data_IF_469601435492
#
_entry.id   IF_469601435492
#
_cell.length_a   1.000
_cell.length_b   1.000
_cell.length_c   1.000
_cell.angle_alpha   90.00
_cell.angle_beta   90.00
_cell.angle_gamma   90.00
#
_symmetry.space_group_name_H-M   'P 1'
#
loop_
_entity.id
_entity.type
_entity.pdbx_description
1 polymer ?
#
# COMPACT_ATOMS: atom_id res chain seq x y z
N UNK A 1 25.98 78.93 16.35
CA UNK A 1 27.22 78.20 16.14
C UNK A 1 27.17 76.69 16.86
N UNK A 2 27.28 75.98 15.81
CA UNK A 2 26.75 74.40 16.02
C UNK A 2 27.94 73.69 15.34
N UNK A 3 28.65 73.18 15.54
CA UNK A 3 30.30 72.64 15.24
C UNK A 3 29.76 70.91 14.95
N UNK A 4 30.12 71.33 13.80
CA UNK A 4 29.74 69.32 12.89
C UNK A 4 31.01 68.60 13.57
N UNK A 5 31.01 67.49 14.21
CA UNK A 5 31.70 66.35 14.45
C UNK A 5 31.60 65.40 13.48
N UNK A 6 32.51 65.08 12.16
CA UNK A 6 32.85 64.03 11.43
C UNK A 6 32.92 63.46 11.97
N UNK A 7 32.47 61.84 12.10
CA UNK A 7 32.56 60.36 12.58
C UNK A 7 32.39 59.88 11.64
N UNK A 8 33.68 59.24 10.88
CA UNK A 8 33.34 58.65 9.95
C UNK A 8 32.89 56.98 10.34
N UNK A 9 31.37 56.47 9.54
CA UNK A 9 30.86 54.94 10.13
C UNK A 9 32.25 54.34 8.89
N UNK A 10 32.74 53.76 9.55
CA UNK A 10 33.51 52.75 8.78
C UNK A 10 32.38 51.07 8.26
N UNK A 11 32.74 50.75 7.02
CA UNK A 11 32.03 50.05 6.44
C UNK A 11 31.45 49.09 7.28
N UNK A 12 30.23 48.71 7.25
CA UNK A 12 29.33 47.04 8.13
C UNK A 12 29.22 46.32 7.00
N UNK A 13 30.33 45.77 6.59
CA UNK A 13 30.57 44.39 5.98
C UNK A 13 29.02 43.56 6.46
N UNK A 14 28.03 43.23 6.22
CA UNK A 14 26.79 42.53 6.66
C UNK A 14 27.30 41.23 6.68
N UNK A 15 28.53 40.63 7.39
CA UNK A 15 28.54 39.22 7.50
C UNK A 15 27.42 38.29 7.24
N UNK A 16 27.58 37.51 6.33
CA UNK A 16 26.62 36.49 5.98
C UNK A 16 26.21 35.32 6.96
N UNK A 17 25.19 35.18 6.96
CA UNK A 17 24.28 34.33 8.59
C UNK A 17 25.37 32.89 8.41
N UNK A 18 26.08 32.57 9.13
CA UNK A 18 25.81 31.56 10.28
C UNK A 18 25.39 30.22 9.42
N UNK A 19 26.89 29.17 9.66
CA UNK A 19 26.72 28.02 9.69
C UNK A 19 27.75 27.41 10.27
N UNK A 20 27.63 27.26 12.01
CA UNK A 20 28.52 26.72 12.47
C UNK A 20 29.36 25.18 11.82
N UNK A 21 30.84 25.15 11.07
CA UNK A 21 31.59 24.22 10.72
C UNK A 21 32.56 24.75 9.59
N UNK A 22 32.78 26.11 9.38
CA UNK A 22 33.52 26.78 8.46
C UNK A 22 33.62 25.89 7.00
N UNK A 23 32.30 25.27 6.45
CA UNK A 23 32.33 24.51 5.36
C UNK A 23 31.81 25.89 4.80
N UNK A 24 32.44 26.28 3.71
CA UNK A 24 31.68 26.97 2.23
C UNK A 24 30.45 26.06 1.98
N UNK A 25 29.43 26.09 2.08
CA UNK A 25 28.54 25.05 1.19
C UNK A 25 28.34 26.04 0.08
N UNK A 26 28.36 24.94 -1.13
CA UNK A 26 27.71 25.74 -2.48
C UNK A 26 26.41 25.79 -2.32
N UNK A 27 25.67 26.71 -2.74
CA UNK A 27 24.19 26.35 -2.66
C UNK A 27 23.73 25.51 -3.23
N UNK A 28 22.49 25.00 -2.76
CA UNK A 28 21.65 23.93 -4.25
C UNK A 28 22.02 24.69 -5.49
N UNK A 29 22.59 24.12 -6.30
CA UNK A 29 22.70 24.36 -7.83
C UNK A 29 21.51 23.97 -8.76
N UNK A 30 21.05 24.38 -10.20
CA UNK A 30 20.83 23.49 -10.85
C UNK A 30 21.44 24.00 -11.92
N UNK A 31 21.30 23.47 -13.54
CA UNK A 31 22.30 23.55 -14.72
C UNK A 31 21.73 24.53 -15.51
N UNK A 32 22.53 25.35 -15.80
CA UNK A 32 22.32 26.47 -16.89
C UNK A 32 22.04 26.02 -18.07
N UNK A 33 20.43 25.98 -18.56
CA UNK A 33 19.80 25.19 -19.46
C UNK A 33 20.40 25.78 -21.12
N UNK A 34 20.94 27.27 -20.85
CA UNK A 34 21.50 28.22 -21.98
C UNK A 34 22.93 28.18 -22.29
N UNK A 35 23.67 27.24 -21.51
CA UNK A 35 24.89 26.95 -21.03
C UNK A 35 25.19 25.53 -21.76
N UNK A 36 25.42 25.43 -23.53
CA UNK A 36 26.24 23.90 -23.43
C UNK A 36 27.82 23.41 -23.07
N UNK A 37 28.30 24.43 -22.16
CA UNK A 37 29.21 23.02 -21.41
C UNK A 37 30.48 23.60 -22.25
N UNK A 38 31.03 23.70 -23.01
CA UNK A 38 32.53 24.69 -23.32
C UNK A 38 32.21 25.91 -23.59
N UNK A 39 32.58 26.54 -22.17
CA UNK A 39 33.48 27.97 -22.17
C UNK A 39 35.14 26.88 -22.31
N UNK A 40 35.86 27.05 -23.31
CA UNK A 40 37.39 26.81 -23.55
C UNK A 40 37.79 28.29 -23.28
N UNK A 41 37.41 29.97 -22.84
CA UNK A 41 37.77 30.49 -22.36
C UNK A 41 37.19 30.89 -20.91
N UNK A 42 36.92 29.95 -19.94
CA UNK A 42 36.59 30.21 -18.46
C UNK A 42 37.96 30.26 -17.94
N UNK A 43 39.53 29.83 -18.00
CA UNK A 43 40.24 29.72 -17.24
C UNK A 43 39.86 29.86 -15.85
N UNK A 44 39.04 29.87 -15.20
CA UNK A 44 39.17 29.74 -13.65
C UNK A 44 39.17 29.15 -12.80
N UNK A 45 40.20 28.47 -12.01
CA UNK A 45 40.56 27.50 -11.36
C UNK A 45 39.72 27.74 -9.95
N UNK A 46 39.25 26.81 -9.10
CA UNK A 46 38.88 26.73 -8.07
C UNK A 46 40.35 26.64 -6.95
N UNK A 47 39.61 26.71 -5.81
CA UNK A 47 41.35 26.67 -4.77
C UNK A 47 41.50 25.26 -5.14
N UNK A 48 41.17 24.40 -5.54
CA UNK A 48 42.01 22.61 -5.26
C UNK A 48 42.26 22.49 -6.98
N UNK A 49 42.51 23.66 -8.15
CA UNK A 49 43.06 23.83 -8.93
C UNK A 49 42.23 23.02 -10.20
N UNK A 50 41.16 22.62 -10.06
CA UNK A 50 40.35 22.32 -10.81
C UNK A 50 39.36 23.82 -11.47
N UNK A 51 39.20 23.55 -12.77
CA UNK A 51 38.32 24.18 -13.99
C UNK A 51 36.73 24.45 -13.16
N UNK A 52 36.28 25.62 -13.21
CA UNK A 52 35.07 26.34 -12.54
C UNK A 52 34.14 26.10 -13.04
N UNK A 53 32.87 25.56 -13.25
CA UNK A 53 31.86 25.11 -13.94
C UNK A 53 30.98 26.46 -13.71
N UNK A 54 30.12 26.98 -14.88
CA UNK A 54 28.75 27.61 -14.54
C UNK A 54 28.19 26.93 -13.97
N UNK A 55 27.39 27.55 -12.85
CA UNK A 55 25.95 26.80 -12.64
C UNK A 55 25.29 27.57 -11.94
N UNK A 56 23.26 27.68 -11.78
CA UNK A 56 22.61 28.53 -11.45
C UNK A 56 22.45 28.54 -9.90
N UNK A 57 22.28 29.05 -8.99
CA UNK A 57 22.34 29.32 -7.51
C UNK A 57 20.04 28.64 -7.67
N UNK A 58 19.52 27.88 -6.64
CA UNK A 58 18.38 27.40 -6.27
C UNK A 58 18.56 27.72 -5.30
N UNK A 59 18.51 28.13 -4.33
CA UNK A 59 18.79 28.50 -3.32
C UNK A 59 18.00 29.85 -2.74
N UNK A 60 17.84 30.49 -1.52
CA UNK A 60 17.66 32.19 -1.20
C UNK A 60 17.49 33.09 -1.96
N UNK A 61 18.37 33.80 -1.48
CA UNK A 61 18.00 35.14 -2.39
C UNK A 61 18.84 35.22 -3.31
N UNK A 62 19.67 34.52 -3.60
CA UNK A 62 20.13 34.34 -4.79
C UNK A 62 19.82 33.00 -5.99
N UNK A 63 18.80 32.92 -5.82
CA UNK A 63 17.79 32.11 -6.50
C UNK A 63 18.12 32.64 -8.06
N UNK A 64 18.35 32.14 -8.93
CA UNK A 64 18.22 32.58 -10.44
C UNK A 64 19.62 33.04 -11.44
N UNK A 65 20.48 32.99 -9.92
CA UNK A 65 21.37 33.84 -10.37
C UNK A 65 23.12 32.98 -10.93
N UNK A 66 23.24 33.22 -11.85
CA UNK A 66 24.39 32.37 -12.38
C UNK A 66 25.70 32.95 -11.53
N UNK A 67 26.20 31.64 -11.45
CA UNK A 67 28.19 31.58 -10.85
C UNK A 67 28.83 30.53 -11.43
N UNK A 68 30.16 30.61 -11.26
CA UNK A 68 31.09 29.78 -11.58
C UNK A 68 31.47 29.01 -10.27
N UNK A 69 31.15 27.89 -9.93
CA UNK A 69 31.46 26.99 -8.77
C UNK A 69 32.43 25.94 -8.59
N UNK A 70 32.97 25.48 -7.25
CA UNK A 70 34.04 24.19 -7.77
C UNK A 70 32.79 22.66 -8.15
N UNK A 71 33.43 21.76 -8.91
CA UNK A 71 32.98 20.89 -8.87
C UNK A 71 33.10 19.66 -7.97
N UNK A 72 33.87 20.19 -7.32
CA UNK A 72 34.23 18.72 -6.99
C UNK A 72 33.56 18.07 -5.98
N UNK A 73 32.42 16.68 -6.00
CA UNK A 73 31.26 16.18 -5.65
C UNK A 73 32.07 15.83 -4.26
N UNK A 74 33.52 15.23 -4.19
CA UNK A 74 34.02 14.43 -2.94
C UNK A 74 35.13 15.29 -2.39
N UNK A 75 34.95 15.41 -0.72
CA UNK A 75 35.81 16.20 -0.13
C UNK A 75 35.00 17.27 0.38
N UNK A 76 35.55 18.75 0.93
CA UNK A 76 35.06 19.91 1.19
C UNK A 76 35.30 21.08 -0.56
N UNK A 77 34.05 21.26 -0.76
CA UNK A 77 33.98 21.99 -2.17
C UNK A 77 34.56 23.16 -1.65
N UNK A 78 34.91 24.07 -2.74
CA UNK A 78 35.40 25.33 -1.84
C UNK A 78 34.59 27.01 -2.40
N UNK A 79 33.06 26.28 -2.70
CA UNK A 79 31.71 27.19 -2.72
C UNK A 79 31.97 27.44 -4.06
N UNK A 80 31.11 28.93 -4.10
CA UNK A 80 31.37 29.88 -5.13
C UNK A 80 33.13 30.55 -5.41
N UNK A 81 32.78 30.01 -6.61
CA UNK A 81 34.26 31.07 -7.14
C UNK A 81 34.39 32.33 -7.30
N UNK A 82 33.30 32.71 -8.62
CA UNK A 82 32.50 33.96 -8.61
C UNK A 82 31.23 33.90 -9.35
N UNK A 83 30.40 35.19 -9.10
CA UNK A 83 28.93 35.28 -9.42
C UNK A 83 29.32 36.03 -10.93
N UNK A 84 28.49 35.39 -11.68
CA UNK A 84 28.40 35.76 -13.36
C UNK A 84 27.45 37.28 -13.74
N UNK A 85 26.57 37.12 -12.96
CA UNK A 85 25.66 37.85 -12.96
C UNK A 85 25.68 39.06 -11.49
N UNK A 86 25.02 40.25 -11.83
CA UNK A 86 25.23 41.09 -11.18
C UNK A 86 24.27 40.91 -9.58
N UNK A 87 24.19 41.70 -8.39
CA UNK A 87 23.24 41.47 -7.78
C UNK A 87 22.28 42.01 -7.72
N UNK A 88 21.19 40.95 -7.65
CA UNK A 88 19.74 40.99 -7.45
C UNK A 88 19.62 42.86 -6.94
N UNK A 89 18.76 43.72 -7.40
CA UNK A 89 18.50 44.85 -6.23
C UNK A 89 17.11 44.43 -5.67
N UNK A 90 17.70 45.60 -4.12
CA UNK A 90 17.02 44.85 -2.77
C UNK A 90 15.79 44.57 -3.03
N UNK A 91 15.08 44.30 -3.93
CA UNK A 91 13.38 44.78 -3.79
C UNK A 91 13.25 43.04 -4.52
N UNK A 92 13.86 42.64 -5.04
CA UNK A 92 14.07 41.27 -5.57
C UNK A 92 14.65 40.68 -5.14
N UNK A 93 15.99 40.80 -3.89
CA UNK A 93 16.42 39.95 -2.99
C UNK A 93 15.70 39.59 -1.47
N UNK A 94 14.95 40.89 -1.24
CA UNK A 94 13.75 40.71 -0.15
C UNK A 94 12.49 39.91 -0.61
N UNK A 95 12.22 39.82 -1.90
CA UNK A 95 11.07 38.77 -2.77
C UNK A 95 10.97 37.58 -2.38
N UNK A 96 12.56 37.05 -2.95
CA UNK A 96 13.35 35.90 -3.08
C UNK A 96 13.48 35.19 -1.84
N UNK A 97 14.31 36.06 -0.62
CA UNK A 97 13.86 35.84 0.69
C UNK A 97 12.50 35.11 1.60
N UNK A 98 12.09 36.53 1.37
CA UNK A 98 10.58 36.09 1.82
C UNK A 98 9.63 34.78 1.13
N UNK A 99 10.11 34.59 -0.43
CA UNK A 99 9.58 33.44 -0.84
C UNK A 99 10.30 31.86 -0.27
N UNK A 100 11.12 32.08 0.14
CA UNK A 100 12.16 31.09 1.00
C UNK A 100 11.84 30.77 2.16
N UNK A 101 11.67 31.61 2.85
CA UNK A 101 10.83 31.36 4.42
C UNK A 101 9.74 31.27 4.15
N UNK A 102 9.04 31.43 3.39
CA UNK A 102 7.40 30.77 2.93
C UNK A 102 7.64 29.41 2.83
N UNK A 103 8.27 28.98 1.94
CA UNK A 103 8.49 27.48 1.28
C UNK A 103 8.88 26.43 2.75
N UNK A 104 10.09 27.23 3.24
CA UNK A 104 10.71 26.35 4.31
C UNK A 104 9.37 26.25 5.99
N UNK A 105 8.75 27.19 5.90
CA UNK A 105 7.66 27.49 6.64
C UNK A 105 6.42 26.28 6.64
N UNK A 106 6.30 26.23 5.06
CA UNK A 106 5.31 25.18 4.99
C UNK A 106 5.23 23.89 4.27
N UNK A 107 7.06 23.65 4.62
CA UNK A 107 7.67 22.04 4.81
C UNK A 107 6.65 21.09 5.87
N UNK A 108 6.86 22.10 7.17
CA UNK A 108 6.52 21.54 8.69
C UNK A 108 4.91 20.55 8.54
N UNK A 109 4.29 21.42 8.07
CA UNK A 109 3.10 21.35 7.61
C UNK A 109 2.68 20.04 6.70
N UNK A 110 3.49 20.11 5.44
CA UNK A 110 3.46 18.83 4.61
C UNK A 110 3.76 17.86 4.82
N UNK A 111 4.72 18.08 5.76
CA UNK A 111 5.26 16.11 6.41
C UNK A 111 4.64 15.90 7.05
N UNK A 112 3.71 16.95 7.86
CA UNK A 112 2.74 16.18 9.00
C UNK A 112 1.86 15.76 8.42
N UNK A 113 1.19 16.21 7.43
CA UNK A 113 -0.30 16.02 6.75
C UNK A 113 0.17 14.35 5.94
N UNK A 114 1.46 14.04 5.27
CA UNK A 114 1.68 13.20 4.99
C UNK A 114 2.01 11.76 5.63
N UNK A 115 2.98 12.31 7.21
CA UNK A 115 2.59 11.61 8.03
C UNK A 115 1.36 10.68 8.73
N UNK A 116 0.28 11.96 8.48
CA UNK A 116 -1.09 11.63 9.04
C UNK A 116 -2.00 10.76 7.87
N UNK A 117 -1.75 11.10 6.88
CA UNK A 117 -2.06 10.38 5.45
C UNK A 117 -1.44 8.99 5.30
N UNK A 118 -0.33 8.67 5.67
CA UNK A 118 0.13 7.38 5.82
C UNK A 118 -0.16 6.59 7.01
N UNK A 119 -0.31 7.14 7.96
CA UNK A 119 -1.47 6.37 8.90
C UNK A 119 -2.88 5.82 9.11
N UNK A 120 -3.29 7.14 8.33
CA UNK A 120 -4.53 6.37 7.95
C UNK A 120 -4.87 5.28 6.94
N UNK A 121 -4.08 5.65 5.67
CA UNK A 121 -3.81 4.54 4.98
C UNK A 121 -3.08 3.00 5.25
N UNK A 122 -2.32 3.14 6.66
CA UNK A 122 -2.13 1.66 6.46
C UNK A 122 -3.13 1.23 7.86
N UNK A 123 -3.80 2.39 8.04
CA UNK A 123 -5.13 1.22 9.39
C UNK A 123 -6.30 0.96 8.16
N UNK A 124 -6.92 1.83 7.25
CA UNK A 124 -7.45 1.27 6.01
C UNK A 124 -7.24 0.03 5.54
N UNK A 125 -5.77 0.20 5.60
CA UNK A 125 -5.22 -1.45 4.66
C UNK A 125 -5.63 -2.36 5.52
N UNK A 126 -5.20 -2.00 6.61
CA UNK A 126 -5.03 -3.39 7.79
C UNK A 126 -6.92 -3.58 7.73
N UNK A 127 -7.87 -2.98 7.57
CA UNK A 127 -9.32 -3.00 8.17
C UNK A 127 -9.82 -3.65 6.96
N UNK A 128 -9.14 -3.67 5.45
CA UNK A 128 -9.57 -4.16 4.36
C UNK A 128 -9.56 -5.40 4.19
N UNK A 129 -7.96 -6.14 4.78
CA UNK A 129 -7.13 -7.14 5.38
C UNK A 129 -8.38 -8.14 5.70
N UNK A 130 -8.83 -7.55 6.71
CA UNK A 130 -9.44 -8.38 8.15
C UNK A 130 -10.98 -8.47 7.16
N UNK A 131 -11.18 -7.77 6.43
CA UNK A 131 -12.75 -7.90 6.04
C UNK A 131 -12.56 -8.75 4.70
N UNK A 132 -11.68 -8.32 3.89
CA UNK A 132 -11.25 -10.13 2.68
C UNK A 132 -11.27 -11.38 3.31
N UNK A 133 -10.25 -11.65 4.47
CA UNK A 133 -10.21 -12.50 5.33
C UNK A 133 -11.57 -13.12 5.90
N UNK A 134 -12.44 -12.57 5.95
CA UNK A 134 -13.62 -12.65 6.59
C UNK A 134 -14.70 -13.25 5.62
N UNK A 135 -15.14 -12.20 4.61
CA UNK A 135 -15.58 -12.45 3.02
C UNK A 135 -15.21 -14.08 2.53
N UNK A 136 -13.51 -14.10 2.29
CA UNK A 136 -13.44 -15.11 1.83
C UNK A 136 -14.04 -16.55 2.65
N UNK A 137 -13.53 -16.87 4.37
CA UNK A 137 -14.66 -17.68 5.13
C UNK A 137 -15.94 -17.56 5.29
N UNK A 138 -16.57 -16.60 5.09
CA UNK A 138 -18.16 -17.03 4.67
C UNK A 138 -18.34 -17.17 3.46
N UNK A 139 -17.46 -17.36 2.70
CA UNK A 139 -17.83 -17.63 1.04
C UNK A 139 -17.69 -19.30 1.32
N UNK A 140 -16.55 -19.37 1.58
CA UNK A 140 -16.23 -21.10 1.83
C UNK A 140 -17.19 -22.01 2.76
N UNK A 141 -17.68 -21.12 4.42
CA UNK A 141 -18.82 -21.74 4.93
C UNK A 141 -20.42 -21.90 3.62
N UNK A 142 -20.39 -21.11 3.48
CA UNK A 142 -21.70 -20.84 2.05
C UNK A 142 -21.90 -21.98 1.00
N UNK A 143 -20.69 -22.26 0.61
CA UNK A 143 -20.40 -23.33 -0.41
C UNK A 143 -20.48 -24.85 0.47
N UNK A 144 -19.60 -24.81 1.61
CA UNK A 144 -19.99 -26.03 2.53
C UNK A 144 -21.56 -26.32 2.73
N UNK A 145 -21.93 -25.75 3.31
CA UNK A 145 -23.71 -25.24 3.36
C UNK A 145 -24.09 -25.93 2.18
N UNK A 146 -23.80 -25.69 1.20
CA UNK A 146 -24.70 -26.00 -0.18
C UNK A 146 -24.30 -27.02 -0.10
N UNK A 147 -22.87 -27.66 -0.43
CA UNK A 147 -22.77 -29.07 -0.79
C UNK A 147 -23.74 -30.21 0.40
N UNK A 148 -23.28 -29.85 1.67
CA UNK A 148 -23.86 -30.44 2.73
C UNK A 148 -25.09 -30.84 2.18
N UNK A 149 -26.18 -29.50 1.69
CA UNK A 149 -27.51 -29.13 1.98
C UNK A 149 -27.72 -30.18 0.80
N UNK A 150 -26.85 -30.67 -0.60
CA UNK A 150 -27.58 -31.46 -1.78
C UNK A 150 -27.04 -32.94 -1.78
N UNK A 151 -25.83 -32.79 -0.97
CA UNK A 151 -25.70 -34.43 -0.06
C UNK A 151 -26.82 -35.14 0.59
N UNK A 152 -27.46 -34.22 1.45
CA UNK A 152 -28.45 -34.34 2.48
C UNK A 152 -29.51 -35.40 1.31
N UNK A 153 -29.96 -34.12 0.79
CA UNK A 153 -30.72 -34.23 -0.32
C UNK A 153 -30.48 -35.71 -1.22
N UNK A 154 -29.27 -35.98 -1.43
CA UNK A 154 -29.47 -37.52 -2.28
C UNK A 154 -29.41 -38.63 -1.20
N UNK A 155 -29.20 -38.63 -0.27
CA UNK A 155 -29.05 -39.08 1.28
C UNK A 155 -30.82 -39.69 0.83
N UNK A 156 -31.41 -38.45 1.45
CA UNK A 156 -33.23 -38.62 1.73
C UNK A 156 -33.62 -39.32 0.79
N UNK A 157 -33.57 -39.14 -0.40
CA UNK A 157 -34.30 -39.72 -1.96
C UNK A 157 -33.67 -41.23 -1.44
N UNK A 158 -32.29 -41.85 -1.65
CA UNK A 158 -31.85 -43.46 -1.35
C UNK A 158 -32.30 -43.86 -0.28
N UNK A 159 -32.43 -43.48 0.96
CA UNK A 159 -32.91 -43.95 1.90
C UNK A 159 -34.98 -43.91 1.68
N UNK A 160 -35.29 -43.35 0.79
CA UNK A 160 -36.77 -43.61 0.49
C UNK A 160 -37.09 -44.51 -0.22
N UNK A 161 -35.65 -44.47 -1.73
CA UNK A 161 -36.11 -45.57 -2.46
C UNK A 161 -35.47 -47.17 -1.98
N UNK A 162 -34.77 -46.96 -0.65
CA UNK A 162 -34.31 -48.20 0.15
C UNK A 162 -35.86 -48.84 0.80
N UNK A 163 -36.73 -47.95 1.62
CA UNK A 163 -37.64 -47.83 2.04
C UNK A 163 -38.82 -48.37 1.51
N UNK A 164 -39.12 -47.90 0.03
CA UNK A 164 -39.77 -48.53 -0.71
C UNK A 164 -39.95 -50.39 -1.49
N UNK A 165 -38.25 -50.51 -1.81
CA UNK A 165 -38.11 -51.38 -1.61
C UNK A 165 -38.07 -52.85 -0.52
N UNK A 166 -38.10 -52.25 0.82
CA UNK A 166 -38.42 -53.39 1.85
C UNK A 166 -40.14 -53.21 2.06
N UNK A 167 -40.85 -51.84 1.81
CA UNK A 167 -42.39 -52.22 1.86
C UNK A 167 -42.74 -53.11 1.01
N UNK A 168 -42.21 -53.16 -0.42
CA UNK A 168 -42.58 -54.02 -1.66
C UNK A 168 -42.44 -55.59 -1.06
N UNK A 169 -40.67 -56.01 -0.19
CA UNK A 169 -41.03 -57.16 0.22
C UNK A 169 -41.48 -57.61 1.07
N UNK A 170 -42.18 -56.22 2.05
CA UNK A 170 -43.07 -57.06 3.58
C UNK A 170 -44.16 -57.45 2.63
N UNK A 171 -44.91 -56.43 1.71
CA UNK A 171 -45.99 -57.12 1.00
C UNK A 171 -45.95 -58.63 0.30
N UNK A 172 -44.80 -58.87 0.13
CA UNK A 172 -44.61 -60.16 -0.77
C UNK A 172 -44.21 -61.27 -0.01
N UNK A 173 -43.31 -61.26 1.39
CA UNK A 173 -43.71 -62.00 2.59
C UNK A 173 -45.06 -62.32 3.26
N UNK A 174 -46.03 -61.00 3.16
CA UNK A 174 -47.17 -61.21 3.85
C UNK A 174 -48.11 -61.93 3.00
N UNK A 175 -47.72 -62.24 1.38
CA UNK A 175 -48.62 -62.55 1.22
C UNK A 175 -48.18 -64.29 0.62
N UNK A 176 -47.00 -64.79 0.88
CA UNK A 176 -46.62 -65.92 0.79
C UNK A 176 -46.42 -66.64 2.33
N UNK A 177 -46.75 -65.93 3.58
CA UNK A 177 -47.04 -66.39 4.64
C UNK A 177 -48.81 -66.77 4.66
N UNK A 178 -49.69 -65.60 4.13
CA UNK A 178 -51.22 -66.25 3.87
C UNK A 178 -51.35 -67.42 3.16
N UNK A 179 -50.38 -67.51 1.86
CA UNK A 179 -50.50 -68.46 1.30
C UNK A 179 -49.99 -69.92 2.24
N UNK A 180 -49.16 -70.04 2.90
CA UNK A 180 -48.56 -70.86 3.61
C UNK A 180 -49.58 -71.42 4.84
N UNK A 181 -50.12 -70.41 5.31
CA UNK A 181 -51.45 -70.55 6.43
C UNK A 181 -52.40 -71.54 5.99
N UNK A 182 -52.72 -70.78 4.62
CA UNK A 182 -54.12 -71.37 3.63
C UNK A 182 -53.83 -73.10 3.54
N UNK A 183 -52.90 -73.56 2.91
CA UNK A 183 -51.84 -74.66 2.99
C UNK A 183 -52.08 -75.49 4.37
N UNK A 184 -51.57 -74.88 5.57
CA UNK A 184 -52.04 -75.58 6.72
C UNK A 184 -53.07 -76.15 7.22
N UNK A 185 -53.82 -74.86 6.89
CA UNK A 185 -55.07 -75.37 6.98
C UNK A 185 -55.71 -76.47 6.38
N UNK A 186 -55.44 -76.66 5.52
CA UNK A 186 -56.26 -77.66 4.44
C UNK A 186 -55.36 -78.82 5.22
N UNK A 187 -54.22 -78.61 5.19
CA UNK A 187 -53.73 -80.15 5.38
C UNK A 187 -53.71 -80.66 6.75
N UNK A 188 -54.35 -79.30 7.72
CA UNK A 188 -55.01 -79.89 9.07
C UNK A 188 -56.71 -80.69 8.87
N UNK A 189 -56.99 -80.11 8.02
CA UNK A 189 -58.42 -80.82 7.74
C UNK A 189 -58.64 -81.92 7.21
N UNK A 190 -57.61 -82.32 6.26
CA UNK A 190 -57.39 -83.58 5.49
C UNK A 190 -57.14 -84.37 6.31
N UNK A 191 -56.34 -84.19 7.77
CA UNK A 191 -55.77 -84.57 8.46
C UNK A 191 -56.83 -85.51 9.67
N UNK A 192 -57.55 -84.32 9.63
CA UNK A 192 -58.79 -84.67 10.48
C UNK A 192 -59.60 -85.75 9.96
N UNK A 193 -59.95 -85.81 8.83
CA UNK A 193 -61.28 -86.37 8.30
C UNK A 193 -60.30 -87.79 7.93
N UNK A 194 -58.79 -88.00 7.49
CA UNK A 194 -58.18 -89.20 7.62
C UNK A 194 -58.22 -90.08 8.68
N UNK A 195 -58.61 -89.43 10.13
CA UNK A 195 -58.45 -89.97 11.51
C UNK A 195 -59.78 -90.42 12.04
N UNK A 196 -60.71 -89.46 11.62
CA UNK A 196 -61.94 -89.85 11.77
C UNK A 196 -62.27 -91.01 10.67
N UNK A 197 -62.22 -91.21 9.35
CA UNK A 197 -62.17 -92.68 9.15
C UNK A 197 -61.53 -93.62 9.46
N UNK A 198 -60.25 -93.56 9.94
CA UNK A 198 -59.18 -94.85 10.94
C UNK A 198 -60.13 -95.27 12.37
N UNK A 199 -60.56 -94.08 13.16
CA UNK A 199 -61.59 -94.29 13.98
C UNK A 199 -62.83 -95.21 14.21
N UNK A 200 -62.96 -95.08 13.06
CA UNK A 200 -64.70 -95.95 12.84
C UNK A 200 -64.72 -97.34 11.98
N UNK A 201 -63.49 -97.64 11.87
CA UNK A 201 -63.19 -99.02 11.20
C UNK A 201 -63.25 -99.85 12.54
#
# INVERSE_FOLDING_TARGET
>A
MVSWSDETSEDSVMNISSSCDGIIKLPSTMHDPNFNGTDADVNVLCEHGEPAERLVAFEGMHTGSRFLGCTKKEGINCGVVQWIDFEWPDSMEKALAKLWDMYEESKPGRTNDNLESSFVIHNLTEEKKKLQENYDSLYADVNALLDAQQQRGLELSNQKEQKQCLDVKIAELETIVGNLKAELAKKEEEKKKVREDYDSL
#
